data_IF_005683425252
#
_entry.id   IF_005683425252
#
_cell.length_a   1.000
_cell.length_b   1.000
_cell.length_c   1.000
_cell.angle_alpha   90.00
_cell.angle_beta   90.00
_cell.angle_gamma   90.00
#
_symmetry.space_group_name_H-M   'P 1'
#
loop_
_entity.id
_entity.type
_entity.pdbx_description
1 polymer ?
#
# COMPACT_ATOMS: atom_id res chain seq x y z
N UNK A 1 -4.54 36.04 1.15
CA UNK A 1 -4.04 34.83 0.02
C UNK A 1 -4.79 33.55 0.52
N UNK A 2 -5.47 32.95 -0.61
CA UNK A 2 -6.11 31.58 -0.27
C UNK A 2 -4.90 30.62 -0.81
N UNK A 3 -5.23 29.28 -0.33
CA UNK A 3 -4.77 28.43 -0.83
C UNK A 3 -5.41 27.26 -2.23
N UNK A 4 -4.63 26.64 -2.50
CA UNK A 4 -5.34 25.93 -3.95
C UNK A 4 -4.23 24.19 -3.35
N UNK A 5 -5.27 23.21 -3.30
CA UNK A 5 -4.48 21.85 -3.42
C UNK A 5 -4.68 21.66 -5.19
N UNK A 6 -3.32 20.84 -5.41
CA UNK A 6 -2.91 20.74 -6.87
C UNK A 6 -2.68 19.93 -7.42
N UNK A 7 -2.77 18.35 -6.48
CA UNK A 7 -2.63 17.68 -6.79
C UNK A 7 -2.68 16.23 -5.39
N UNK A 8 -2.16 15.36 -5.94
CA UNK A 8 -1.73 14.06 -4.67
C UNK A 8 -0.41 13.70 -5.18
N UNK A 9 0.67 13.91 -4.47
CA UNK A 9 1.55 13.43 -4.68
C UNK A 9 2.20 11.71 -4.51
N UNK A 10 1.86 11.54 -3.45
CA UNK A 10 2.14 9.88 -3.16
C UNK A 10 1.12 9.15 -1.95
N UNK A 11 1.29 8.06 -1.52
CA UNK A 11 0.30 7.46 -0.31
C UNK A 11 1.91 7.01 0.18
N UNK A 12 1.86 7.31 2.03
CA UNK A 12 3.14 6.62 2.96
C UNK A 12 2.10 5.57 3.49
N UNK A 13 3.09 4.36 3.58
CA UNK A 13 2.82 3.71 4.36
C UNK A 13 3.81 3.13 5.35
N UNK A 14 3.73 3.42 6.32
CA UNK A 14 4.96 2.73 7.94
C UNK A 14 4.81 1.59 7.79
N UNK A 15 5.90 0.61 7.70
CA UNK A 15 5.93 -0.86 7.62
C UNK A 15 6.78 -1.30 8.84
N UNK A 16 7.05 -2.43 9.24
CA UNK A 16 8.55 -2.90 10.09
C UNK A 16 9.26 -3.31 9.76
N UNK A 17 9.05 -3.73 8.51
CA UNK A 17 10.86 -4.49 7.52
C UNK A 17 10.47 -3.79 6.13
N UNK A 18 11.38 -3.19 5.92
CA UNK A 18 11.52 -1.98 4.53
C UNK A 18 11.81 -3.11 3.78
N UNK A 19 12.90 -3.93 3.88
CA UNK A 19 13.72 -5.11 2.77
C UNK A 19 12.38 -5.96 2.36
N UNK A 20 11.57 -6.18 3.16
CA UNK A 20 10.45 -7.11 2.97
C UNK A 20 9.41 -6.70 2.17
N UNK A 21 9.17 -5.35 2.83
CA UNK A 21 7.96 -4.82 1.55
C UNK A 21 8.82 -3.97 0.50
N UNK A 22 9.92 -4.26 -0.03
CA UNK A 22 10.19 -4.12 -1.50
C UNK A 22 10.11 -5.14 -1.80
N UNK A 23 10.22 -6.07 -1.49
CA UNK A 23 10.48 -7.53 -2.19
C UNK A 23 8.74 -7.97 -2.06
N UNK A 24 7.76 -7.28 -1.76
CA UNK A 24 6.25 -7.24 -2.19
C UNK A 24 5.82 -6.40 -2.86
N UNK A 25 6.07 -5.09 -2.82
CA UNK A 25 5.91 -3.80 -3.92
C UNK A 25 6.61 -4.01 -5.17
N UNK A 26 7.85 -4.19 -4.96
CA UNK A 26 9.16 -3.99 -5.83
C UNK A 26 9.24 -5.76 -7.12
N UNK A 27 9.57 -6.76 -5.89
CA UNK A 27 9.87 -8.08 -6.79
C UNK A 27 8.37 -8.91 -6.96
N UNK A 28 7.49 -8.79 -6.17
CA UNK A 28 6.45 -9.78 -6.45
C UNK A 28 5.45 -8.80 -7.22
N UNK A 29 4.55 -7.91 -6.71
CA UNK A 29 3.76 -6.64 -7.39
C UNK A 29 4.13 -6.35 -8.84
N UNK A 30 5.69 -6.05 -8.91
CA UNK A 30 6.13 -5.34 -9.93
C UNK A 30 6.37 -3.73 -9.95
N UNK A 31 6.46 -3.24 -8.85
CA UNK A 31 5.95 -1.69 -9.09
C UNK A 31 7.95 -1.09 -9.17
N UNK A 32 7.68 0.17 -9.63
CA UNK A 32 9.50 0.13 -10.26
C UNK A 32 9.69 1.20 -9.20
N UNK A 33 11.07 0.75 -8.87
CA UNK A 33 11.84 1.08 -7.86
C UNK A 33 12.16 2.47 -8.05
N UNK A 34 11.99 3.47 -7.42
CA UNK A 34 12.79 5.12 -7.78
C UNK A 34 13.78 4.70 -6.73
N UNK A 35 13.75 5.43 -5.36
CA UNK A 35 15.04 5.65 -5.00
C UNK A 35 14.67 5.43 -3.18
N UNK A 36 15.87 5.34 -2.00
CA UNK A 36 15.42 5.32 -1.00
C UNK A 36 16.16 6.72 -0.12
N UNK A 37 15.59 6.51 0.69
CA UNK A 37 16.37 7.93 1.76
C UNK A 37 16.13 7.78 3.27
N UNK A 38 17.04 8.24 4.12
CA UNK A 38 17.64 7.93 5.21
C UNK A 38 17.07 9.54 5.94
N UNK A 39 16.21 9.91 6.47
CA UNK A 39 15.98 11.11 7.77
C UNK A 39 15.97 11.25 9.02
N UNK A 40 16.84 12.04 9.55
CA UNK A 40 17.09 12.04 11.26
C UNK A 40 16.80 13.64 11.47
N UNK A 41 16.91 13.62 12.73
CA UNK A 41 17.23 15.16 13.92
C UNK A 41 15.86 15.65 13.42
N UNK A 42 16.03 16.84 13.56
CA UNK A 42 15.24 18.03 13.71
C UNK A 42 14.09 18.14 12.31
N UNK A 43 14.96 17.93 11.08
CA UNK A 43 14.05 17.94 10.18
C UNK A 43 12.62 16.91 10.37
N UNK A 44 13.54 15.29 10.69
CA UNK A 44 12.20 14.22 10.83
C UNK A 44 11.44 14.60 11.65
N UNK A 45 11.88 14.75 12.52
CA UNK A 45 11.05 15.47 13.89
C UNK A 45 10.13 16.70 13.44
N UNK A 46 10.06 17.59 12.84
CA UNK A 46 9.23 18.57 12.66
C UNK A 46 8.46 18.39 11.38
N UNK A 47 8.50 17.64 10.79
CA UNK A 47 7.87 17.01 9.79
C UNK A 47 6.82 15.99 10.15
N UNK A 48 7.03 14.91 11.00
CA UNK A 48 6.68 13.84 11.10
C UNK A 48 5.94 14.69 12.64
N UNK A 49 6.03 15.25 13.51
CA UNK A 49 5.81 15.14 14.63
C UNK A 49 5.65 14.12 15.58
N UNK A 50 6.59 13.75 15.58
CA UNK A 50 7.75 11.85 16.43
C UNK A 50 8.53 12.70 16.88
N UNK A 51 8.77 12.89 18.27
CA UNK A 51 10.03 13.24 18.93
C UNK A 51 11.04 12.19 18.84
N UNK A 52 12.45 12.44 18.46
CA UNK A 52 13.35 11.18 18.20
C UNK A 52 12.95 10.77 16.35
N UNK A 53 12.14 10.87 16.12
CA UNK A 53 12.16 10.28 14.43
C UNK A 53 13.27 10.18 13.61
N UNK A 54 13.56 8.88 13.61
CA UNK A 54 14.80 8.50 12.92
C UNK A 54 13.59 7.67 11.93
N UNK A 55 13.94 7.79 10.35
CA UNK A 55 13.39 6.36 9.51
C UNK A 55 14.19 6.51 8.07
N UNK A 56 13.79 5.14 7.66
CA UNK A 56 14.47 4.67 6.35
C UNK A 56 13.32 4.52 5.53
N UNK A 57 13.19 4.72 3.99
CA UNK A 57 12.09 5.38 2.73
C UNK A 57 12.92 4.41 2.04
N UNK A 58 11.62 4.20 1.33
CA UNK A 58 11.68 3.64 -0.06
C UNK A 58 10.58 4.17 -0.80
N UNK A 59 11.02 4.33 -2.32
CA UNK A 59 9.68 4.84 -3.30
C UNK A 59 9.26 3.87 -4.45
N UNK A 60 8.59 3.37 -4.47
CA UNK A 60 7.79 2.72 -6.30
C UNK A 60 6.69 3.36 -6.64
N UNK A 61 7.10 3.09 -8.13
CA UNK A 61 5.87 3.72 -8.43
C UNK A 61 4.94 2.37 -9.76
N UNK A 62 3.55 2.86 -9.07
CA UNK A 62 2.78 2.19 -10.14
C UNK A 62 3.18 1.94 -11.67
N UNK A 63 2.16 0.83 -12.00
CA UNK A 63 2.17 1.23 -13.68
C UNK A 63 1.45 2.31 -13.96
N UNK A 64 0.89 2.85 -13.43
CA UNK A 64 -0.23 4.10 -13.81
C UNK A 64 0.31 5.62 -13.22
N UNK A 65 1.42 5.39 -12.46
CA UNK A 65 2.70 6.69 -12.14
C UNK A 65 2.09 6.59 -10.50
N UNK A 66 1.54 5.96 -10.11
CA UNK A 66 1.06 6.78 -8.32
C UNK A 66 2.20 6.06 -7.57
N UNK A 67 2.59 6.96 -7.07
CA UNK A 67 4.07 6.66 -6.17
C UNK A 67 3.29 5.93 -4.64
N UNK A 68 4.40 5.10 -4.10
CA UNK A 68 3.97 4.45 -3.06
C UNK A 68 4.99 4.49 -2.29
N UNK A 69 5.24 6.04 -0.74
CA UNK A 69 6.27 5.75 -0.23
C UNK A 69 6.47 4.22 1.39
N UNK A 70 7.31 3.50 1.42
CA UNK A 70 7.56 3.03 2.40
C UNK A 70 7.99 3.29 3.13
N UNK A 71 8.08 3.42 4.76
CA UNK A 71 8.72 3.84 5.59
C UNK A 71 8.98 2.66 6.84
N UNK A 72 9.87 2.84 7.63
CA UNK A 72 10.32 2.19 8.68
C UNK A 72 11.01 3.34 9.17
N UNK A 73 10.52 3.11 10.50
CA UNK A 73 11.48 4.02 11.21
C UNK A 73 11.91 3.19 12.30
N UNK A 74 13.29 3.57 12.54
CA UNK A 74 14.35 3.29 13.64
C UNK A 74 14.42 3.92 14.83
N UNK A 75 13.60 4.89 15.12
CA UNK A 75 12.93 5.45 16.37
C UNK A 75 11.92 6.44 15.94
N UNK A 76 11.73 6.91 17.33
CA UNK A 76 11.44 5.94 18.57
C UNK A 76 11.47 4.90 19.24
N UNK A 77 12.15 3.85 20.02
CA UNK A 77 12.11 2.90 20.09
C UNK A 77 10.89 1.98 21.01
N UNK A 78 9.99 2.68 21.23
CA UNK A 78 8.77 2.11 21.39
C UNK A 78 7.79 2.36 20.62
N UNK A 79 7.93 2.94 19.36
CA UNK A 79 6.79 2.96 18.19
C UNK A 79 6.53 1.22 17.61
N UNK A 80 5.02 1.32 17.82
CA UNK A 80 3.97 -0.02 17.21
C UNK A 80 4.71 -0.29 16.24
N UNK A 81 4.72 -1.68 15.94
CA UNK A 81 5.40 -2.31 14.85
C UNK A 81 4.43 -3.40 13.54
N UNK A 82 2.91 -3.03 14.06
CA UNK A 82 1.64 -4.10 13.65
C UNK A 82 0.79 -2.46 13.98
N UNK A 83 -0.39 -3.09 13.17
CA UNK A 83 -1.44 -2.81 12.70
C UNK A 83 -2.21 -3.47 12.95
N UNK A 84 -3.75 -3.49 14.22
CA UNK A 84 -3.96 -4.00 14.40
C UNK A 84 -5.91 -3.69 14.24
N UNK A 85 -6.07 -2.67 13.61
CA UNK A 85 -7.18 -1.94 13.14
C UNK A 85 -7.61 -2.45 12.43
N UNK A 86 -9.13 -2.90 12.43
CA UNK A 86 -10.02 -3.93 11.29
C UNK A 86 -10.44 -2.97 10.24
N UNK A 87 -10.72 -2.73 8.91
CA UNK A 87 -11.40 -1.90 8.05
C UNK A 87 -12.48 -1.08 8.22
N UNK A 88 -13.02 -1.35 9.50
CA UNK A 88 -14.36 -0.82 9.78
C UNK A 88 -14.07 0.10 11.22
N UNK A 89 -12.75 0.24 11.80
CA UNK A 89 -12.21 0.86 12.73
C UNK A 89 -11.82 2.07 12.22
N UNK A 90 -12.52 3.57 12.51
CA UNK A 90 -11.77 5.08 12.54
C UNK A 90 -10.28 4.87 12.18
N UNK A 91 -9.52 5.60 11.03
CA UNK A 91 -7.76 5.69 10.92
C UNK A 91 -7.28 4.57 10.21
N UNK A 92 -8.18 3.22 9.82
CA UNK A 92 -8.24 3.05 8.86
C UNK A 92 -8.01 3.01 7.51
N UNK A 93 -6.84 3.11 6.63
CA UNK A 93 -6.96 3.75 5.38
C UNK A 93 -6.32 1.96 4.33
N UNK A 94 -6.59 2.15 3.22
CA UNK A 94 -6.60 1.16 2.19
C UNK A 94 -5.67 1.86 0.59
N UNK A 95 -5.17 1.10 -0.08
CA UNK A 95 -4.51 1.69 -1.33
C UNK A 95 -5.58 0.62 -2.25
N UNK A 96 -6.28 1.10 -3.38
CA UNK A 96 -6.75 0.27 -4.37
C UNK A 96 -5.91 -0.06 -5.68
N UNK A 97 -5.39 -1.59 -5.67
CA UNK A 97 -5.09 -1.45 -6.91
C UNK A 97 -5.66 -2.69 -7.97
N UNK A 98 -5.61 -1.38 -9.58
CA UNK A 98 -6.51 -2.72 -10.07
C UNK A 98 -5.51 -3.70 -11.30
N UNK A 99 -5.91 -4.58 -10.63
CA UNK A 99 -5.19 -6.20 -11.46
C UNK A 99 -5.96 -6.69 -12.30
N UNK A 100 -5.05 -7.69 -13.66
CA UNK A 100 -5.97 -8.56 -13.80
C UNK A 100 -5.31 -10.38 -13.39
N UNK A 101 -6.45 -11.37 -13.65
CA UNK A 101 -5.98 -12.60 -13.14
C UNK A 101 -5.77 -12.49 -11.48
N UNK A 102 -6.96 -12.40 -11.11
CA UNK A 102 -6.76 -12.44 -9.31
C UNK A 102 -6.30 -13.54 -8.72
N UNK A 103 -6.95 -14.82 -9.13
CA UNK A 103 -6.43 -15.98 -7.91
C UNK A 103 -4.52 -16.37 -8.25
N UNK A 104 -3.72 -15.96 -9.59
CA UNK A 104 -2.75 -16.54 -9.95
C UNK A 104 -2.02 -15.42 -8.80
N UNK A 105 -2.48 -14.09 -8.46
CA UNK A 105 -2.10 -13.16 -7.52
C UNK A 105 -2.30 -13.44 -6.15
N UNK A 106 -3.23 -13.86 -5.91
CA UNK A 106 -3.63 -14.44 -4.41
C UNK A 106 -2.61 -15.39 -4.11
N UNK A 107 -2.67 -16.05 -4.62
CA UNK A 107 -1.69 -17.61 -4.07
C UNK A 107 -0.11 -17.15 -4.52
N UNK A 108 0.01 -16.26 -4.92
CA UNK A 108 1.59 -15.59 -5.04
C UNK A 108 1.94 -15.03 -3.68
N UNK A 109 0.95 -14.02 -3.03
CA UNK A 109 0.89 -13.22 -2.14
C UNK A 109 0.56 -13.82 -1.12
N UNK A 110 -0.16 -15.05 -1.08
CA UNK A 110 -0.27 -15.62 0.03
C UNK A 110 1.11 -16.49 0.44
N UNK A 111 1.46 -17.24 -0.63
CA UNK A 111 3.28 -17.91 0.11
C UNK A 111 4.08 -16.64 0.56
N UNK A 112 4.10 -15.37 0.83
CA UNK A 112 4.44 -13.95 0.95
C UNK A 112 4.23 -13.60 2.88
N UNK A 113 3.16 -14.25 3.06
CA UNK A 113 2.40 -14.18 4.43
C UNK A 113 1.84 -12.88 4.05
N UNK A 114 0.67 -12.39 3.36
CA UNK A 114 -0.24 -11.72 3.03
C UNK A 114 -1.38 -12.61 3.10
N UNK A 115 -2.56 -12.16 3.80
CA UNK A 115 -4.18 -13.14 3.92
C UNK A 115 -5.21 -12.49 3.01
N UNK A 116 -5.69 -12.89 2.56
CA UNK A 116 -7.19 -12.32 1.82
C UNK A 116 -8.10 -12.24 3.26
N UNK A 117 -8.81 -11.11 3.30
CA UNK A 117 -9.40 -10.62 4.58
C UNK A 117 -10.70 -11.68 4.36
N UNK A 118 -11.29 -12.07 2.88
CA UNK A 118 -12.64 -12.50 2.53
C UNK A 118 -12.48 -13.23 1.28
N UNK A 119 -13.19 -13.92 0.80
CA UNK A 119 -13.38 -14.14 -0.90
C UNK A 119 -13.78 -13.16 -1.50
N UNK A 120 -12.75 -12.84 -2.72
CA UNK A 120 -13.15 -12.06 -3.86
C UNK A 120 -14.65 -12.60 -4.13
N UNK A 121 -15.48 -10.78 -4.09
CA UNK A 121 -17.15 -10.54 -4.65
C UNK A 121 -16.94 -9.77 -6.13
N UNK A 122 -18.09 -10.40 -6.21
CA UNK A 122 -18.04 -9.30 -7.76
C UNK A 122 -18.98 -7.76 -7.27
N UNK A 123 -18.87 -6.76 -7.62
CA UNK A 123 -19.12 -6.22 -7.64
C UNK A 123 -20.84 -5.74 -8.82
N UNK A 124 -21.95 -5.58 -8.46
CA UNK A 124 -23.06 -5.90 -8.98
C UNK A 124 -23.61 -4.27 -9.61
N UNK A 125 -23.31 -3.31 -8.90
CA UNK A 125 -23.58 -1.77 -8.82
C UNK A 125 -23.01 -0.66 -8.84
N UNK A 126 -22.75 0.34 -9.28
CA UNK A 126 -22.08 1.73 -9.29
C UNK A 126 -21.24 1.89 -10.71
N UNK A 127 -20.12 2.83 -10.55
CA UNK A 127 -19.26 2.53 -11.75
C UNK A 127 -18.11 1.25 -11.76
N UNK A 128 -18.27 0.67 -11.08
CA UNK A 128 -17.18 -0.08 -10.69
C UNK A 128 -17.46 -1.58 -10.71
N UNK A 129 -18.79 -1.81 -11.22
CA UNK A 129 -19.84 -3.19 -11.69
C UNK A 129 -19.16 -4.29 -12.55
N UNK A 130 -19.08 -4.68 -12.38
CA UNK A 130 -18.44 -6.30 -13.21
C UNK A 130 -16.92 -6.80 -11.97
N UNK A 131 -16.78 -5.68 -11.95
CA UNK A 131 -15.12 -6.33 -11.11
C UNK A 131 -15.17 -6.60 -10.15
N UNK A 132 -14.29 -7.98 -10.00
CA UNK A 132 -14.19 -8.45 -8.26
C UNK A 132 -13.18 -8.04 -7.03
N UNK A 133 -13.25 -8.10 -6.36
CA UNK A 133 -13.02 -7.17 -5.84
C UNK A 133 -12.94 -7.73 -3.83
N UNK A 134 -11.53 -7.88 -3.67
CA UNK A 134 -11.45 -8.60 -2.34
C UNK A 134 -10.28 -7.57 -1.30
N UNK A 135 -9.99 -7.75 0.01
CA UNK A 135 -9.09 -6.84 0.52
C UNK A 135 -8.53 -8.02 0.95
N UNK A 136 -6.96 -7.61 1.51
CA UNK A 136 -6.04 -8.25 1.13
C UNK A 136 -4.85 -7.82 2.60
N UNK A 137 -4.57 -8.25 3.75
CA UNK A 137 -3.76 -8.06 4.90
C UNK A 137 -2.64 -8.19 4.83
N UNK A 138 -1.30 -7.30 4.58
CA UNK A 138 -0.36 -7.88 5.19
C UNK A 138 0.41 -8.31 6.44
N UNK A 139 1.34 -8.89 7.05
CA UNK A 139 1.89 -9.19 8.38
C UNK A 139 1.67 -8.04 9.22
N UNK A 140 2.04 -6.88 8.88
CA UNK A 140 1.59 -5.64 9.35
C UNK A 140 0.42 -4.76 9.66
N UNK A 141 -0.28 -5.49 9.11
CA UNK A 141 -1.86 -5.11 8.89
C UNK A 141 -2.29 -4.35 7.87
N UNK A 142 -1.65 -3.90 7.26
CA UNK A 142 -1.95 -2.84 6.17
C UNK A 142 -2.53 -3.75 5.32
N UNK A 143 -3.62 -2.73 4.75
CA UNK A 143 -4.91 -3.40 3.80
C UNK A 143 -4.18 -2.60 2.52
N UNK A 144 -4.39 -3.77 1.82
CA UNK A 144 -4.79 -3.64 -0.18
C UNK A 144 -6.16 -4.12 -0.58
N UNK A 145 -6.49 -3.17 -0.88
CA UNK A 145 -7.87 -3.72 -2.04
C UNK A 145 -7.24 -4.13 -3.32
N UNK A 146 -7.72 -5.28 -4.04
CA UNK A 146 -7.61 -5.58 -5.50
C UNK A 146 -8.78 -5.59 -6.20
N UNK A 147 -8.84 -5.26 -7.21
CA UNK A 147 -9.81 -4.59 -8.03
C UNK A 147 -9.59 -5.12 -9.52
N UNK A 148 -10.25 -6.91 -9.99
CA UNK A 148 -9.67 -7.30 -11.18
C UNK A 148 -10.81 -6.81 -12.10
N UNK A 149 -9.99 -6.28 -13.06
CA UNK A 149 -11.01 -5.89 -14.45
C UNK A 149 -11.67 -6.66 -14.93
N UNK A 150 -13.28 -6.78 -15.53
CA UNK A 150 -13.44 -7.99 -15.94
C UNK A 150 -12.69 -8.42 -17.29
N UNK A 151 -13.21 -9.62 -17.34
CA UNK A 151 -12.21 -10.03 -18.64
C UNK A 151 -12.58 -9.80 -19.95
N UNK A 152 -13.87 -9.47 -20.71
CA UNK A 152 -14.41 -8.92 -21.66
C UNK A 152 -13.45 -7.58 -21.86
N UNK A 153 -12.66 -6.54 -21.23
CA UNK A 153 -12.18 -6.03 -21.63
C UNK A 153 -10.62 -6.10 -22.00
N UNK A 154 -10.40 -6.83 -21.80
CA UNK A 154 -8.86 -7.17 -21.95
C UNK A 154 -8.65 -7.48 -23.23
N UNK A 155 -9.40 -8.28 -24.32
CA UNK A 155 -9.66 -8.26 -25.66
C UNK A 155 -9.17 -7.89 -26.37
N UNK A 156 -9.75 -6.17 -26.21
CA UNK A 156 -9.61 -5.55 -27.15
C UNK A 156 -8.50 -4.70 -27.21
N UNK A 157 -7.71 -5.03 -26.71
CA UNK A 157 -6.09 -3.72 -26.56
C UNK A 157 -5.09 -4.53 -27.22
#
# INVERSE_FOLDING_TARGET
>A
MSFRIIGTDHTGITVSNLERSLEFWRDLLGFEFSHTAHQKGEMAEQITGVKGAELKLAVVKSPSGHKIELLEYLAPADHKKDNHLRPCDVGHVHVALTVENLEPLLEKIAASGWKAAGKPQTLTRGPNAGKRVVYVRDPDGTTIEFMEVPQELIVES
#
